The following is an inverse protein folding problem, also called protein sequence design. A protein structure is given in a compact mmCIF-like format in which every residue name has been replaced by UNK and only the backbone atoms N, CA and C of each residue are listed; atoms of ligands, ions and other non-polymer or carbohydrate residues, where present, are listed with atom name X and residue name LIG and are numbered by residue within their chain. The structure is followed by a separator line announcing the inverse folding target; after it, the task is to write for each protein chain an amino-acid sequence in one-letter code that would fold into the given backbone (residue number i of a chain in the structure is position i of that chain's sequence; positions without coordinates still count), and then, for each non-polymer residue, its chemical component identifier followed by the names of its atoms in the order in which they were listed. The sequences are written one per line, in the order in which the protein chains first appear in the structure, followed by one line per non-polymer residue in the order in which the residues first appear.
data_IF_973824459934
#
_entry.id   IF_973824459934
#
_cell.length_a   1.000
_cell.length_b   1.000
_cell.length_c   1.000
_cell.angle_alpha   90.00
_cell.angle_beta   90.00
_cell.angle_gamma   90.00
#
_symmetry.space_group_name_H-M   'P 1'
#
loop_
_entity.id
_entity.type
_entity.pdbx_description
1 polymer ?
#
# COMPACT_ATOMS: atom_id res chain seq x y z
N UNK A 1 -16.31 -15.59 10.92
CA UNK A 1 -15.38 -15.37 11.58
C UNK A 1 -15.29 -16.36 12.43
N UNK A 2 -14.44 -17.28 12.53
CA UNK A 2 -14.26 -18.22 13.69
C UNK A 2 -14.36 -17.17 15.03
N UNK A 3 -15.14 -17.50 16.11
CA UNK A 3 -14.68 -17.25 17.44
C UNK A 3 -13.65 -17.83 17.93
N UNK A 4 -13.13 -16.63 18.74
CA UNK A 4 -12.00 -17.41 19.63
C UNK A 4 -12.64 -17.86 21.02
N UNK A 5 -12.46 -18.93 20.74
CA UNK A 5 -13.06 -19.53 21.62
C UNK A 5 -11.88 -20.55 22.75
N UNK A 6 -10.99 -19.52 22.43
CA UNK A 6 -9.83 -20.90 23.34
C UNK A 6 -8.65 -19.85 22.93
N UNK A 7 -7.82 -20.05 24.12
CA UNK A 7 -6.19 -19.91 23.81
C UNK A 7 -5.78 -20.19 22.79
N UNK A 8 -5.74 -21.56 22.21
CA UNK A 8 -5.58 -22.20 21.58
C UNK A 8 -6.01 -21.60 19.99
N UNK A 9 -6.91 -20.83 19.91
CA UNK A 9 -7.61 -20.56 18.92
C UNK A 9 -7.17 -19.20 18.92
N UNK A 10 -6.65 -18.33 20.09
CA UNK A 10 -6.27 -16.90 19.74
C UNK A 10 -4.84 -17.47 19.35
N UNK A 11 -4.12 -17.94 19.74
CA UNK A 11 -2.49 -17.91 19.31
C UNK A 11 -2.77 -18.21 17.64
N UNK A 12 -3.70 -18.87 17.50
CA UNK A 12 -3.75 -19.73 15.97
C UNK A 12 -4.15 -18.02 15.00
N UNK A 13 -5.29 -17.43 15.71
CA UNK A 13 -5.75 -16.52 15.25
C UNK A 13 -4.76 -15.31 15.06
N UNK A 14 -3.65 -15.19 15.93
CA UNK A 14 -2.49 -14.40 16.30
C UNK A 14 -1.54 -14.47 15.18
N UNK A 15 -1.44 -16.07 14.84
CA UNK A 15 -0.35 -16.13 13.69
C UNK A 15 -0.67 -15.97 12.11
N UNK A 16 -1.95 -16.27 12.23
CA UNK A 16 -2.93 -15.68 10.76
C UNK A 16 -2.38 -14.10 10.65
N UNK A 17 -2.50 -13.08 11.87
CA UNK A 17 -2.48 -11.95 11.68
C UNK A 17 -1.17 -11.34 11.32
N UNK A 18 -0.06 -11.91 11.97
CA UNK A 18 1.66 -11.93 11.85
C UNK A 18 1.80 -12.54 10.04
N UNK A 19 1.02 -13.24 9.57
CA UNK A 19 1.37 -13.67 8.02
C UNK A 19 0.76 -12.28 7.34
N UNK A 20 -0.69 -11.87 7.58
CA UNK A 20 -0.89 -10.65 6.97
C UNK A 20 0.06 -9.71 6.97
N UNK A 21 0.02 -9.62 8.20
CA UNK A 21 0.93 -8.14 8.47
C UNK A 21 2.67 -8.51 7.95
N UNK A 22 3.19 -9.55 7.78
CA UNK A 22 4.11 -9.72 7.11
C UNK A 22 4.11 -9.83 5.10
N UNK A 23 2.92 -10.38 4.95
CA UNK A 23 2.60 -9.55 3.53
C UNK A 23 2.72 -8.27 3.20
N UNK A 24 1.74 -7.58 4.14
CA UNK A 24 1.54 -6.03 4.03
C UNK A 24 2.89 -5.49 3.58
N UNK A 25 3.94 -5.83 4.87
CA UNK A 25 5.05 -4.80 4.90
C UNK A 25 5.85 -5.40 3.43
N UNK A 26 5.76 -6.22 2.91
CA UNK A 26 6.57 -6.66 1.86
C UNK A 26 6.06 -6.11 0.79
N UNK A 27 4.77 -6.02 0.66
CA UNK A 27 4.00 -5.40 -1.07
C UNK A 27 4.19 -3.79 -0.36
N UNK A 28 4.06 -3.29 0.69
CA UNK A 28 4.47 -2.50 1.17
C UNK A 28 6.20 -0.91 0.45
N UNK A 29 6.77 -2.39 0.99
CA UNK A 29 8.16 -2.46 0.12
C UNK A 29 8.52 -2.49 -0.95
N UNK A 30 7.43 -2.85 -1.96
CA UNK A 30 7.73 -3.20 -3.22
C UNK A 30 7.16 -2.16 -3.91
N UNK A 31 5.98 -1.81 -3.19
CA UNK A 31 5.22 -0.47 -3.76
C UNK A 31 6.40 1.13 -3.69
N UNK A 32 6.93 1.39 -1.90
CA UNK A 32 8.03 2.45 -2.50
C UNK A 32 9.04 2.14 -2.91
N UNK A 33 9.49 1.06 -3.73
CA UNK A 33 10.59 0.54 -4.32
C UNK A 33 9.99 1.20 -6.36
N UNK A 34 8.65 1.04 -6.20
CA UNK A 34 8.17 1.21 -7.79
C UNK A 34 7.29 3.11 -7.93
N UNK A 35 7.61 3.78 -6.33
CA UNK A 35 7.34 5.19 -6.47
C UNK A 35 8.18 5.89 -7.44
N UNK A 36 9.14 5.70 -6.93
CA UNK A 36 10.43 6.43 -6.84
C UNK A 36 10.73 6.60 -8.51
N UNK A 37 11.02 5.51 -9.59
CA UNK A 37 11.12 6.03 -10.97
C UNK A 37 9.60 6.38 -11.39
N UNK A 38 9.10 6.27 -10.61
CA UNK A 38 7.07 6.67 -11.70
C UNK A 38 7.03 8.27 -12.05
N UNK A 39 7.78 8.95 -10.42
CA UNK A 39 7.55 10.21 -11.01
C UNK A 39 8.60 10.97 -11.78
N UNK A 40 10.00 10.33 -12.02
CA UNK A 40 11.13 10.42 -12.85
C UNK A 40 10.30 10.23 -14.28
N UNK A 41 9.53 9.39 -14.71
CA UNK A 41 9.18 8.81 -15.95
C UNK A 41 7.81 9.81 -16.48
N UNK A 42 7.17 10.34 -15.39
CA UNK A 42 6.23 11.00 -15.55
C UNK A 42 6.30 12.79 -15.61
N UNK A 43 7.55 12.95 -14.96
CA UNK A 43 8.53 14.33 -15.59
C UNK A 43 9.19 14.18 -16.93
N UNK A 44 9.80 12.79 -17.36
CA UNK A 44 10.26 12.70 -18.78
C UNK A 44 9.56 13.04 -19.77
N UNK A 45 8.19 12.43 -19.24
CA UNK A 45 6.77 12.47 -20.41
C UNK A 45 6.13 14.04 -20.66
N UNK A 46 6.52 14.87 -19.70
CA UNK A 46 5.93 15.88 -20.04
C UNK A 46 7.51 16.72 -20.65
N UNK A 47 8.64 16.70 -20.22
CA UNK A 47 9.57 17.61 -20.72
C UNK A 47 10.09 16.82 -22.13
N UNK A 48 9.78 15.93 -22.42
CA UNK A 48 10.28 15.72 -23.75
C UNK A 48 9.66 16.37 -25.28
N UNK A 49 7.82 16.36 -24.87
CA UNK A 49 7.52 17.15 -25.36
C UNK A 49 7.75 18.67 -25.51
N UNK A 50 8.38 18.73 -24.62
CA UNK A 50 8.34 20.47 -24.23
C UNK A 50 9.42 21.01 -24.75
N UNK A 51 10.72 20.31 -24.77
CA UNK A 51 11.77 20.35 -25.94
C UNK A 51 11.77 20.37 -26.96
N UNK A 52 10.77 19.22 -27.62
CA UNK A 52 10.48 18.84 -29.29
C UNK A 52 9.51 20.14 -29.21
N UNK A 53 9.16 20.85 -28.56
CA UNK A 53 7.59 22.06 -29.55
C UNK A 53 8.72 23.64 -28.99
N UNK A 54 9.79 23.32 -28.27
CA UNK A 54 10.40 24.74 -28.19
C UNK A 54 11.63 24.35 -29.41
N UNK A 55 12.06 23.41 -30.09
CA UNK A 55 12.79 23.27 -30.50
C UNK A 55 11.94 23.39 -32.07
N UNK A 56 10.96 23.28 -32.53
CA UNK A 56 10.07 23.65 -33.23
C UNK A 56 10.02 24.78 -33.41
N UNK A 57 9.61 25.59 -32.35
CA UNK A 57 9.19 27.13 -32.78
C UNK A 57 10.71 27.85 -32.96
N UNK A 58 11.76 27.38 -32.71
CA UNK A 58 12.97 28.15 -33.14
C UNK A 58 13.67 27.79 -34.84
N UNK A 59 12.62 27.10 -35.41
CA UNK A 59 13.03 26.74 -37.25
C UNK A 59 11.92 26.66 -37.89
N UNK A 60 12.45 27.98 -39.06
CA UNK A 60 11.18 27.87 -40.18
C UNK A 60 11.18 26.50 -41.16
N UNK A 61 10.52 25.85 -40.64
CA UNK A 61 10.14 24.54 -41.88
C UNK A 61 8.54 24.06 -41.19
N UNK A 62 8.20 22.76 -41.22
CA UNK A 62 7.08 22.12 -41.44
C UNK A 62 6.62 21.48 -39.91
N UNK A 63 6.35 23.13 -39.29
CA UNK A 63 6.56 22.61 -37.40
C UNK A 63 5.35 22.65 -37.43
N UNK A 64 3.93 22.76 -38.27
CA UNK A 64 2.49 22.44 -37.60
C UNK A 64 2.43 20.57 -37.44
N UNK A 65 2.68 20.16 -38.35
CA UNK A 65 2.62 18.60 -38.12
C UNK A 65 3.70 18.03 -37.04
N UNK A 66 5.00 18.58 -36.77
CA UNK A 66 5.61 18.33 -35.82
C UNK A 66 5.21 18.68 -34.60
N UNK A 67 4.32 19.96 -34.31
CA UNK A 67 3.59 20.52 -33.11
C UNK A 67 2.47 19.25 -32.66
N UNK A 68 1.18 18.66 -34.11
CA UNK A 68 0.35 18.10 -33.64
C UNK A 68 0.79 16.64 -33.28
N UNK A 69 1.70 15.91 -33.66
CA UNK A 69 2.64 14.79 -33.36
C UNK A 69 2.77 14.79 -32.22
N UNK A 70 3.93 16.11 -31.47
CA UNK A 70 4.32 16.09 -30.07
C UNK A 70 2.67 16.43 -28.78
N UNK A 71 1.82 17.14 -29.23
CA UNK A 71 0.81 16.88 -28.49
C UNK A 71 0.02 15.60 -28.52
N UNK A 72 -0.09 14.82 -29.49
CA UNK A 72 -0.93 13.76 -29.38
C UNK A 72 0.00 13.29 -28.52
N UNK A 73 1.43 12.70 -28.60
CA UNK A 73 2.47 11.83 -27.73
C UNK A 73 2.19 12.50 -26.06
N UNK A 74 1.85 13.87 -26.36
CA UNK A 74 1.92 14.00 -24.90
C UNK A 74 0.39 13.77 -24.45
N UNK A 75 -0.69 13.89 -25.15
CA UNK A 75 -1.88 13.57 -24.40
C UNK A 75 -1.97 11.99 -24.16
N UNK A 76 -1.45 10.97 -24.77
CA UNK A 76 -1.54 9.73 -24.98
C UNK A 76 -1.12 9.17 -23.95
N UNK A 77 0.41 9.70 -23.61
CA UNK A 77 1.38 9.97 -22.36
C UNK A 77 0.63 10.29 -21.19
N UNK A 78 -0.15 11.26 -21.15
CA UNK A 78 -0.92 11.69 -19.58
C UNK A 78 -2.17 10.97 -19.60
N UNK A 79 -2.78 10.23 -20.66
CA UNK A 79 -4.04 9.32 -20.42
C UNK A 79 -3.17 8.06 -19.95
N UNK A 80 -2.47 7.64 -20.55
CA UNK A 80 -1.60 5.67 -19.78
C UNK A 80 -1.15 6.35 -18.51
N UNK A 81 -0.36 7.54 -18.57
CA UNK A 81 -0.47 7.69 -16.50
C UNK A 81 -1.33 7.95 -15.90
N UNK A 82 -2.64 8.64 -16.34
CA UNK A 82 -3.78 8.63 -15.74
C UNK A 82 -4.27 7.14 -15.49
N UNK A 83 -4.58 6.07 -16.95
CA UNK A 83 -5.76 4.85 -16.44
C UNK A 83 -4.29 3.72 -15.81
N UNK A 84 -3.43 4.31 -15.77
CA UNK A 84 -2.77 3.65 -14.31
C UNK A 84 -2.67 3.76 -13.42
N UNK A 85 -3.00 5.00 -12.97
CA UNK A 85 -3.38 5.63 -11.66
C UNK A 85 -4.92 5.46 -11.12
N UNK A 86 -5.92 5.75 -12.09
CA UNK A 86 -7.35 5.08 -11.68
C UNK A 86 -7.78 3.61 -11.70
N UNK A 87 -7.06 3.15 -12.39
CA UNK A 87 -7.64 1.67 -13.25
C UNK A 87 -6.77 0.53 -12.30
N UNK A 88 -5.44 0.99 -11.80
CA UNK A 88 -4.42 0.18 -11.11
C UNK A 88 -4.04 0.48 -9.61
N UNK A 89 -3.59 1.33 -9.82
CA UNK A 89 -3.35 2.41 -8.16
C UNK A 89 -4.91 2.16 -7.25
N UNK A 90 -5.48 3.00 -7.79
CA UNK A 90 -6.50 3.70 -7.03
C UNK A 90 -7.70 2.61 -6.16
N UNK A 91 -7.46 1.04 -7.14
CA UNK A 91 -8.58 0.17 -6.74
C UNK A 91 -7.53 -0.38 -5.70
N UNK A 92 -6.61 -0.89 -6.06
CA UNK A 92 -5.00 -1.37 -5.03
C UNK A 92 -5.15 -1.06 -4.19
N UNK A 93 -5.25 0.36 -4.01
CA UNK A 93 -5.06 1.34 -2.70
C UNK A 93 -6.16 1.47 -1.57
N UNK A 94 -7.22 1.36 -2.14
CA UNK A 94 -8.69 1.18 -1.51
C UNK A 94 -8.62 -0.51 -0.79
N UNK A 95 -8.78 -1.55 -1.36
CA UNK A 95 -8.30 -2.59 -1.45
C UNK A 95 -7.52 -3.11 -0.12
N UNK A 96 -6.26 -2.69 -0.54
CA UNK A 96 -5.54 -2.56 0.88
C UNK A 96 -5.52 -1.74 2.12
N UNK A 97 -6.63 -0.66 1.97
CA UNK A 97 -6.92 0.44 3.10
C UNK A 97 -7.65 -0.65 4.00
N UNK A 98 -8.40 -1.12 3.67
CA UNK A 98 -10.03 -2.14 3.83
C UNK A 98 -8.75 -3.48 4.51
N UNK A 99 -7.96 -4.04 3.88
CA UNK A 99 -7.14 -4.99 4.42
C UNK A 99 -6.70 -4.93 6.07
N UNK A 100 -6.02 -3.45 5.45
CA UNK A 100 -4.91 -3.36 6.67
C UNK A 100 -6.00 -2.56 7.56
N UNK A 101 -6.99 -2.28 7.69
CA UNK A 101 -8.07 -1.23 8.28
C UNK A 101 -9.03 -2.75 9.47
N UNK A 102 -9.38 -3.95 8.25
CA UNK A 102 -9.68 -5.26 8.90
C UNK A 102 -8.93 -6.17 10.00
N UNK A 103 -7.15 -5.87 9.50
CA UNK A 103 -6.41 -6.41 9.79
C UNK A 103 -6.19 -5.75 12.08
N UNK A 104 -6.29 -4.49 11.85
CA UNK A 104 -5.93 -3.82 12.92
C UNK A 104 -7.27 -3.73 14.10
N UNK A 105 -8.75 -4.11 13.26
CA UNK A 105 -9.97 -4.05 14.26
C UNK A 105 -9.72 -5.78 15.02
N UNK A 106 -9.07 -6.53 13.85
CA UNK A 106 -9.06 -7.66 14.21
C UNK A 106 -8.69 -8.30 15.49
N UNK A 107 -7.00 -7.52 15.72
CA UNK A 107 -5.57 -7.57 16.69
C UNK A 107 -6.23 -6.72 17.53
N UNK A 108 -7.23 -5.32 17.34
CA UNK A 108 -7.49 -4.54 18.39
C UNK A 108 -8.82 -5.81 19.22
N UNK A 109 -9.64 -6.46 18.47
CA UNK A 109 -10.78 -7.27 19.37
C UNK A 109 -9.64 -8.45 20.19
N UNK A 110 -8.62 -8.64 19.67
CA UNK A 110 -7.59 -9.45 20.20
C UNK A 110 -6.94 -8.95 21.38
N UNK A 111 -6.60 -7.68 21.55
CA UNK A 111 -5.87 -6.94 22.55
C UNK A 111 -6.57 -7.29 23.51
N UNK A 112 -8.71 -6.74 23.45
CA UNK A 112 -9.54 -6.68 24.24
C UNK A 112 -9.37 -8.13 25.25
N UNK A 113 -9.88 -9.14 23.90
CA UNK A 113 -9.69 -10.61 24.80
C UNK A 113 -8.77 -11.27 25.13
N UNK A 114 -7.78 -10.39 25.16
CA UNK A 114 -6.10 -11.34 25.73
C UNK A 114 -6.01 -11.22 27.65
N UNK A 115 -6.39 -10.47 27.84
CA UNK A 115 -6.36 -10.77 29.53
C UNK A 115 -7.54 -11.63 29.44
N UNK A 116 -9.06 -11.48 29.35
CA UNK A 116 -9.56 -12.59 29.70
C UNK A 116 -9.06 -14.09 29.23
N UNK A 117 -8.71 -14.48 28.18
CA UNK A 117 -8.43 -15.59 27.47
C UNK A 117 -7.28 -15.90 28.16
N UNK A 118 -5.79 -15.05 28.59
CA UNK A 118 -4.94 -15.45 29.46
C UNK A 118 -5.22 -16.06 30.86
N UNK A 119 -6.29 -15.41 31.58
CA UNK A 119 -7.20 -15.63 32.67
C UNK A 119 -7.12 -17.24 32.52
N UNK A 120 -8.74 -17.04 31.89
CA UNK A 120 -9.45 -18.48 31.63
C UNK A 120 -8.73 -19.65 31.27
N UNK A 121 -7.27 -19.61 30.60
CA UNK A 121 -6.88 -20.71 30.21
C UNK A 121 -5.25 -20.51 30.86
N UNK A 122 -4.95 -20.47 31.78
CA UNK A 122 -4.09 -19.80 32.91
C UNK A 122 -3.02 -19.81 32.67
N UNK A 123 -2.77 -18.87 31.83
CA UNK A 123 -1.30 -18.61 30.58
C UNK A 123 0.06 -18.52 31.92
N UNK A 124 1.09 -19.28 31.45
CA UNK A 124 1.83 -18.77 32.19
C UNK A 124 2.18 -17.55 32.01
N UNK A 125 3.45 -16.29 32.92
CA UNK A 125 3.78 -15.34 32.71
C UNK A 125 4.91 -15.31 31.22
N UNK A 126 5.28 -16.11 30.87
CA UNK A 126 6.22 -16.22 29.98
C UNK A 126 5.34 -16.16 28.69
N UNK A 127 4.53 -16.94 28.44
CA UNK A 127 3.48 -16.97 27.57
C UNK A 127 2.84 -15.75 27.42
N UNK A 128 2.12 -14.70 28.38
CA UNK A 128 2.01 -13.22 28.51
C UNK A 128 2.50 -12.65 27.61
N UNK A 129 4.02 -12.63 28.28
CA UNK A 129 4.87 -11.57 27.76
C UNK A 129 4.63 -11.99 26.15
N UNK A 130 5.59 -13.10 25.99
CA UNK A 130 5.51 -13.42 24.46
C UNK A 130 4.36 -12.87 23.58
N UNK A 131 3.25 -12.80 24.04
CA UNK A 131 1.88 -12.70 23.48
C UNK A 131 1.87 -11.55 23.21
N UNK A 132 2.19 -10.45 24.40
CA UNK A 132 1.80 -9.03 24.33
C UNK A 132 2.71 -8.43 23.38
N UNK A 133 4.18 -8.63 23.83
CA UNK A 133 5.28 -8.68 22.86
C UNK A 133 4.74 -8.59 21.22
N UNK A 134 4.20 -9.91 20.91
CA UNK A 134 4.11 -10.03 19.59
C UNK A 134 2.65 -9.35 19.29
N UNK A 135 1.58 -8.99 19.97
CA UNK A 135 0.20 -7.92 19.52
C UNK A 135 1.15 -6.32 19.74
N UNK A 136 2.46 -6.12 20.14
CA UNK A 136 2.95 -4.50 20.30
C UNK A 136 3.22 -4.53 18.90
N UNK A 137 3.94 -5.41 18.11
CA UNK A 137 4.31 -5.10 17.07
C UNK A 137 3.57 -4.75 15.33
N UNK A 138 2.07 -4.82 15.88
CA UNK A 138 1.00 -4.51 15.03
C UNK A 138 0.84 -2.64 14.80
N UNK A 139 0.50 -2.58 13.90
CA UNK A 139 -0.08 -0.58 14.10
C UNK A 139 -1.13 -0.92 14.88
N UNK A 140 -1.51 -0.10 15.66
CA UNK A 140 -2.74 0.44 16.72
C UNK A 140 -3.95 1.23 15.38
N UNK A 141 -4.73 1.85 16.17
CA UNK A 141 -5.77 2.20 15.04
C UNK A 141 -5.39 3.72 15.28
N UNK A 142 -5.41 4.42 13.81
CA UNK A 142 -4.77 5.77 13.45
C UNK A 142 -3.11 5.72 13.14
N UNK A 143 -2.51 4.60 13.78
CA UNK A 143 -1.25 4.37 13.34
C UNK A 143 -0.96 4.25 11.45
N UNK A 144 -0.95 4.51 11.14
CA UNK A 144 -0.08 3.89 9.28
C UNK A 144 1.04 2.98 9.73
N UNK A 145 1.14 2.55 8.79
CA UNK A 145 2.18 1.41 8.58
C UNK A 145 2.78 2.26 7.32
N UNK A 146 3.54 3.58 8.10
CA UNK A 146 4.91 4.22 8.16
C UNK A 146 6.07 3.76 7.86
#
# INVERSE_FOLDING_TARGET
MGAIDGGAAFLRTLAAAERRLAGLRALTARRRRVRRPRIASAALAVLIPAVLALAAATGDGPGGALLAVGLTVAVLSLAACAALLLLVERPLNRRFAVEEHAMIEEVNRMRELFTHVAERDRWEERLKGSVRERLSRFPVEGGSLR
#
